data_IF_150888486208
#
_entry.id   IF_150888486208
#
_cell.length_a   1.000
_cell.length_b   1.000
_cell.length_c   1.000
_cell.angle_alpha   90.00
_cell.angle_beta   90.00
_cell.angle_gamma   90.00
#
_symmetry.space_group_name_H-M   'P 1'
#
loop_
_entity.id
_entity.type
_entity.pdbx_description
1 polymer ?
#
# COMPACT_ATOMS: atom_id res chain seq x y z
N UNK A 1 20.96 -8.16 5.36
CA UNK A 1 19.53 -7.61 4.50
C UNK A 1 18.91 -8.90 4.77
N UNK A 2 17.88 -9.44 5.38
CA UNK A 2 17.28 -10.83 4.82
C UNK A 2 16.82 -11.05 3.55
N UNK A 3 16.83 -12.15 3.11
CA UNK A 3 16.76 -12.01 1.74
C UNK A 3 15.49 -12.08 1.31
N UNK A 4 14.53 -12.34 1.61
CA UNK A 4 13.30 -11.88 1.10
C UNK A 4 12.91 -10.20 1.21
N UNK A 5 13.60 -9.33 2.11
CA UNK A 5 13.74 -7.64 2.07
C UNK A 5 14.50 -7.45 0.74
N UNK A 6 15.54 -8.19 0.35
CA UNK A 6 16.07 -7.85 -0.86
C UNK A 6 15.42 -8.06 -2.21
N UNK A 7 14.54 -9.03 -2.28
CA UNK A 7 13.48 -9.39 -3.14
C UNK A 7 12.91 -8.72 -3.67
N UNK A 8 11.88 -7.99 -2.81
CA UNK A 8 10.91 -7.23 -2.68
C UNK A 8 11.09 -6.24 -3.02
N UNK A 9 12.82 -5.40 -2.82
CA UNK A 9 13.56 -3.93 -3.09
C UNK A 9 13.84 -4.23 -4.78
N UNK A 10 14.19 -5.05 -4.94
CA UNK A 10 14.18 -5.23 -6.77
C UNK A 10 13.65 -5.21 -7.69
N UNK A 11 12.26 -5.93 -6.78
CA UNK A 11 10.72 -6.12 -7.72
C UNK A 11 10.25 -4.29 -7.48
N UNK A 12 10.02 -3.59 -6.64
CA UNK A 12 10.15 -2.28 -6.58
C UNK A 12 10.92 -1.23 -7.34
N UNK A 13 11.87 -1.56 -7.40
CA UNK A 13 12.69 -0.89 -8.36
C UNK A 13 13.02 -1.26 -9.27
N UNK A 14 12.51 -2.27 -10.33
CA UNK A 14 12.38 -2.57 -11.46
C UNK A 14 11.21 -1.79 -11.98
N UNK A 15 9.80 -1.93 -11.06
CA UNK A 15 8.85 -1.26 -11.10
C UNK A 15 8.84 0.21 -11.52
N UNK A 16 9.70 1.30 -10.70
CA UNK A 16 9.73 2.50 -10.79
C UNK A 16 10.48 2.99 -12.08
N UNK A 17 11.64 1.82 -12.88
CA UNK A 17 12.10 2.22 -13.38
C UNK A 17 11.61 2.03 -14.52
N UNK A 18 10.28 1.71 -14.61
CA UNK A 18 9.50 0.80 -15.57
C UNK A 18 8.47 1.86 -15.98
N UNK A 19 8.03 2.46 -14.95
CA UNK A 19 6.72 2.97 -15.26
C UNK A 19 7.03 4.72 -15.09
N UNK A 20 8.11 4.97 -13.98
CA UNK A 20 8.42 6.11 -13.38
C UNK A 20 7.37 6.94 -12.85
N UNK A 21 6.26 6.28 -12.07
CA UNK A 21 5.45 7.06 -11.46
C UNK A 21 5.52 6.52 -9.76
N UNK A 22 4.90 6.91 -8.97
CA UNK A 22 4.70 6.39 -8.40
C UNK A 22 3.94 5.28 -7.90
N UNK A 23 3.81 4.24 -7.07
CA UNK A 23 3.09 2.68 -6.91
C UNK A 23 2.50 3.09 -5.27
N UNK A 24 1.14 2.64 -5.27
CA UNK A 24 0.55 2.40 -3.50
C UNK A 24 0.57 1.11 -3.78
N UNK A 25 1.16 0.94 -2.25
CA UNK A 25 0.61 -0.46 -1.86
C UNK A 25 -0.03 -0.36 -0.70
N UNK A 26 -1.02 -1.37 -0.41
CA UNK A 26 -1.31 -1.73 1.09
C UNK A 26 -0.66 -3.13 1.98
N UNK A 27 -0.13 -2.96 2.68
CA UNK A 27 0.33 -4.58 3.14
C UNK A 27 0.34 -4.03 5.17
N UNK A 28 0.09 -5.92 5.50
CA UNK A 28 -0.13 -5.70 7.03
C UNK A 28 1.37 -6.32 6.96
N UNK A 29 1.62 -5.74 8.69
CA UNK A 29 2.36 -5.68 9.52
C UNK A 29 1.96 -5.73 11.17
N UNK A 30 2.28 -6.77 11.82
CA UNK A 30 2.01 -7.46 13.11
C UNK A 30 0.91 -6.93 13.84
N UNK A 31 0.09 -6.87 12.71
CA UNK A 31 -1.64 -6.47 12.80
C UNK A 31 -2.22 -5.17 12.54
N UNK A 32 -0.66 -4.30 11.89
CA UNK A 32 -1.42 -3.06 11.92
C UNK A 32 -1.64 -3.09 10.12
N UNK A 33 -2.52 -2.37 9.49
CA UNK A 33 -2.52 -2.19 7.94
C UNK A 33 -2.13 -0.61 7.52
N UNK A 34 -0.85 -0.95 6.89
CA UNK A 34 0.27 0.45 6.24
C UNK A 34 -0.51 0.68 4.77
N UNK A 35 -1.30 1.85 4.50
CA UNK A 35 -0.98 2.26 3.46
C UNK A 35 0.46 2.65 3.01
N UNK A 36 1.17 2.47 1.85
CA UNK A 36 2.75 2.80 1.67
C UNK A 36 2.71 3.56 0.26
N UNK A 37 3.10 4.44 -0.28
CA UNK A 37 3.08 5.18 -1.31
C UNK A 37 4.61 5.31 -1.95
N UNK A 38 5.25 4.39 -2.61
CA UNK A 38 6.79 4.57 -3.12
C UNK A 38 6.66 5.64 -4.37
N UNK A 39 7.78 6.79 -3.85
CA UNK A 39 7.83 7.57 -5.31
C UNK A 39 9.39 7.55 -6.00
N UNK A 40 9.30 7.65 -7.07
CA UNK A 40 10.82 7.23 -7.33
C UNK A 40 11.69 8.72 -7.52
N UNK A 41 12.51 8.50 -6.93
CA UNK A 41 13.64 10.34 -7.24
C UNK A 41 14.56 10.19 -8.58
N UNK A 42 14.87 10.80 -9.41
CA UNK A 42 15.52 10.33 -10.41
C UNK A 42 17.12 11.61 -10.25
N UNK A 43 17.62 11.06 -11.24
CA UNK A 43 18.63 12.31 -11.09
C UNK A 43 18.57 13.41 -12.48
N UNK A 44 19.43 14.28 -12.68
CA UNK A 44 19.14 15.45 -14.39
C UNK A 44 19.24 14.46 -15.49
N UNK A 45 19.91 13.30 -15.55
CA UNK A 45 20.31 12.05 -16.32
C UNK A 45 18.89 11.42 -16.53
N UNK A 46 18.12 11.56 -15.60
CA UNK A 46 16.73 10.80 -15.62
C UNK A 46 16.74 9.22 -15.23
N UNK A 47 18.25 8.76 -14.57
CA UNK A 47 18.67 7.62 -13.52
C UNK A 47 18.17 7.56 -12.61
N UNK A 48 17.07 6.40 -12.33
CA UNK A 48 16.42 5.97 -10.63
C UNK A 48 17.77 6.03 -9.57
N UNK A 49 17.60 7.21 -8.72
CA UNK A 49 18.94 6.53 -7.85
C UNK A 49 18.65 6.90 -6.20
N UNK A 50 16.92 6.94 -6.13
CA UNK A 50 16.41 6.83 -5.12
C UNK A 50 14.80 6.50 -5.20
N UNK A 51 14.15 5.82 -3.91
CA UNK A 51 12.83 5.95 -3.82
C UNK A 51 12.50 6.27 -2.56
N UNK A 52 11.68 7.09 -2.54
CA UNK A 52 10.91 7.52 -0.93
C UNK A 52 10.05 7.14 -0.75
N UNK A 53 9.66 6.22 0.30
CA UNK A 53 8.35 5.91 0.97
C UNK A 53 7.60 6.41 2.06
N UNK A 54 6.16 6.70 1.56
CA UNK A 54 5.51 7.26 2.71
C UNK A 54 4.64 5.99 2.83
N UNK A 55 4.54 5.24 4.32
CA UNK A 55 3.62 4.92 4.70
C UNK A 55 2.82 5.43 5.75
N UNK A 56 1.30 5.28 5.68
CA UNK A 56 0.45 5.86 6.67
C UNK A 56 -0.68 4.23 7.11
N UNK A 57 -0.43 4.31 8.51
CA UNK A 57 -1.33 3.73 8.48
C UNK A 57 -3.06 3.66 8.67
N UNK A 58 -3.33 2.95 8.41
CA UNK A 58 -4.95 2.93 8.08
C UNK A 58 -5.95 1.60 9.24
N UNK A 59 -5.37 1.33 9.83
CA UNK A 59 -5.90 0.63 10.66
C UNK A 59 -7.06 0.67 11.02
N UNK A 60 -7.60 1.82 11.63
CA UNK A 60 -8.37 2.93 12.30
C UNK A 60 -9.47 2.83 11.41
N UNK A 61 -9.14 3.20 10.11
CA UNK A 61 -9.90 3.67 8.42
C UNK A 61 -10.47 1.91 8.21
N UNK A 62 -9.57 0.85 8.24
CA UNK A 62 -10.33 0.08 7.46
C UNK A 62 -10.86 -0.90 8.57
N UNK A 63 -10.76 -0.46 9.81
CA UNK A 63 -11.53 -0.68 10.80
C UNK A 63 -13.39 -0.73 10.87
N UNK A 64 -13.22 0.87 10.58
CA UNK A 64 -14.23 1.53 10.99
C UNK A 64 -15.18 1.23 9.14
N UNK A 65 -14.65 0.97 8.35
CA UNK A 65 -15.42 0.62 6.91
C UNK A 65 -15.45 -0.93 7.09
N UNK A 66 -15.26 -1.87 7.79
CA UNK A 66 -15.54 -2.87 8.01
C UNK A 66 -16.80 -3.00 9.28
N UNK A 67 -16.56 -2.17 9.77
CA UNK A 67 -18.02 -2.33 10.67
C UNK A 67 -18.97 -1.98 10.05
N UNK A 68 -18.95 -0.48 9.44
CA UNK A 68 -20.06 -0.16 8.50
C UNK A 68 -20.75 -1.10 7.53
N UNK A 69 -20.15 -1.52 6.70
CA UNK A 69 -20.35 -2.31 5.70
C UNK A 69 -21.30 -3.97 6.32
N UNK A 70 -20.54 -4.19 7.48
CA UNK A 70 -21.10 -5.24 8.42
C UNK A 70 -22.40 -5.22 9.11
N UNK A 71 -22.58 -3.73 9.24
CA UNK A 71 -23.95 -2.94 9.51
C UNK A 71 -25.01 -2.80 8.69
N UNK A 72 -24.20 -2.68 7.50
CA UNK A 72 -25.33 -2.51 5.81
C UNK A 72 -25.53 -3.75 5.76
N UNK A 73 -24.68 -5.19 5.51
CA UNK A 73 -25.19 -5.91 5.51
C UNK A 73 -26.32 -6.80 6.11
N UNK A 74 -26.16 -6.54 7.70
CA UNK A 74 -27.02 -6.66 8.17
C UNK A 74 -28.69 -5.79 8.63
N UNK A 75 -28.59 -4.80 7.80
CA UNK A 75 -29.79 -4.40 7.49
C UNK A 75 -30.67 -4.58 6.35
N UNK A 76 -29.49 -4.66 5.07
CA UNK A 76 -30.03 -5.29 4.32
C UNK A 76 -31.03 -7.04 4.44
N UNK A 77 -30.49 -7.87 4.91
CA UNK A 77 -30.67 -9.10 5.17
C UNK A 77 -32.53 -8.89 5.95
N UNK A 78 -32.66 -7.80 6.70
CA UNK A 78 -33.22 -7.47 7.30
C UNK A 78 -34.76 -7.04 7.05
N UNK A 79 -34.27 -6.39 5.70
CA UNK A 79 -35.52 -5.50 4.47
C UNK A 79 -35.68 -6.52 3.51
N UNK A 80 -34.74 -7.53 3.28
CA UNK A 80 -35.31 -7.94 1.73
C UNK A 80 -36.00 -9.85 2.14
N UNK A 81 -36.37 -9.62 3.51
CA UNK A 81 -37.29 -11.05 4.09
C UNK A 81 -38.69 -10.62 4.35
#
# INVERSE_FOLDING_TARGET
MPPDVAERRYAVWAELERSKTFYKMVDEREGMIFESVVTPIFDDQGKLVRASIVARDITERTSAEDALKSSEEKFRKVFEN
#
